data_IF_728157116286
#
_entry.id   IF_728157116286
#
_cell.length_a   1.000
_cell.length_b   1.000
_cell.length_c   1.000
_cell.angle_alpha   90.00
_cell.angle_beta   90.00
_cell.angle_gamma   90.00
#
_symmetry.space_group_name_H-M   'P 1'
#
loop_
_entity.id
_entity.type
_entity.pdbx_description
1 polymer ?
#
# COMPACT_ATOMS: atom_id res chain seq x y z
N UNK A 1 7.78 8.05 43.30
CA UNK A 1 7.17 6.72 43.20
C UNK A 1 7.61 5.88 42.49
N UNK A 2 8.89 4.85 42.51
CA UNK A 2 9.35 4.23 41.30
C UNK A 2 8.68 2.99 41.29
N UNK A 3 8.04 2.84 39.87
CA UNK A 3 7.33 1.09 40.14
C UNK A 3 8.38 -0.03 40.76
N UNK A 4 7.86 -0.81 41.44
CA UNK A 4 8.32 -2.14 41.46
C UNK A 4 9.10 -2.74 40.17
N UNK A 5 10.15 -2.98 40.05
CA UNK A 5 10.74 -3.84 38.91
C UNK A 5 10.07 -5.04 38.57
N UNK A 6 9.44 -5.96 39.42
CA UNK A 6 8.51 -6.74 38.82
C UNK A 6 7.45 -6.40 37.64
N UNK A 7 7.03 -4.83 38.38
CA UNK A 7 5.58 -4.41 37.46
C UNK A 7 6.06 -3.83 36.31
N UNK A 8 7.88 -3.23 35.81
CA UNK A 8 8.21 -2.67 34.87
C UNK A 8 8.22 -4.13 33.45
N UNK A 9 8.36 -4.98 34.52
CA UNK A 9 9.07 -6.42 33.12
C UNK A 9 7.85 -7.17 32.66
N UNK A 10 6.91 -7.01 33.76
CA UNK A 10 5.46 -7.26 33.44
C UNK A 10 4.47 -6.24 32.32
N UNK A 11 4.92 -5.30 32.56
CA UNK A 11 4.51 -3.56 31.26
C UNK A 11 5.56 -4.24 30.08
N UNK A 12 6.60 -4.68 30.12
CA UNK A 12 7.29 -4.52 29.01
C UNK A 12 7.09 -6.14 28.21
N UNK A 13 6.71 -7.11 29.06
CA UNK A 13 6.45 -8.43 28.58
C UNK A 13 4.69 -8.03 27.58
N UNK A 14 4.46 -7.40 28.55
CA UNK A 14 2.91 -7.42 27.67
C UNK A 14 2.80 -6.16 26.43
N UNK A 15 3.83 -5.50 26.28
CA UNK A 15 3.88 -4.67 24.62
C UNK A 15 4.57 -5.46 23.90
N UNK A 16 5.61 -6.10 24.52
CA UNK A 16 6.09 -6.88 23.30
C UNK A 16 5.28 -8.40 23.08
N UNK A 17 3.78 -8.41 23.39
CA UNK A 17 2.90 -9.55 23.21
C UNK A 17 1.86 -8.72 22.63
N UNK A 18 1.78 -7.41 22.62
CA UNK A 18 0.77 -6.44 21.73
C UNK A 18 1.52 -5.75 20.79
N UNK A 19 2.79 -5.79 20.36
CA UNK A 19 3.46 -6.06 19.71
C UNK A 19 3.61 -6.52 18.72
N UNK A 20 3.29 -8.10 18.67
CA UNK A 20 3.79 -9.25 18.19
C UNK A 20 2.21 -9.17 17.13
N UNK A 21 1.98 -8.62 16.31
CA UNK A 21 0.84 -8.65 15.19
C UNK A 21 0.57 -10.02 14.56
N UNK A 22 0.12 -11.05 14.54
CA UNK A 22 0.40 -12.04 14.27
C UNK A 22 0.44 -12.25 12.84
N UNK A 23 1.51 -12.76 11.95
CA UNK A 23 1.09 -12.87 10.53
C UNK A 23 0.39 -12.98 9.80
N UNK A 24 -0.48 -13.82 10.51
CA UNK A 24 -1.79 -14.06 9.58
C UNK A 24 -2.85 -12.73 9.63
N UNK A 25 -2.74 -12.19 10.36
CA UNK A 25 -3.44 -10.36 10.51
C UNK A 25 -3.29 -9.59 9.50
N UNK A 26 -1.92 -9.66 9.21
CA UNK A 26 -1.46 -8.43 8.09
C UNK A 26 -1.35 -8.98 6.84
N UNK A 27 -1.75 -10.29 6.49
CA UNK A 27 -1.84 -11.08 5.27
C UNK A 27 -3.12 -10.09 4.21
N UNK A 28 -3.09 -9.67 3.16
CA UNK A 28 -3.46 -9.02 2.13
C UNK A 28 -5.01 -9.99 2.23
N UNK A 29 -6.26 -8.97 1.72
CA UNK A 29 -7.14 -9.65 1.57
C UNK A 29 -7.51 -10.46 0.33
N UNK A 30 -7.78 -11.95 -0.43
CA UNK A 30 -7.57 -12.54 -1.52
C UNK A 30 -8.74 -12.53 -1.90
N UNK A 31 -8.85 -12.96 -3.49
CA UNK A 31 -10.16 -13.20 -3.82
C UNK A 31 -9.62 -14.07 -4.84
N UNK A 32 -10.05 -15.78 -5.09
CA UNK A 32 -10.03 -16.38 -5.79
C UNK A 32 -7.89 -16.61 -5.89
N UNK A 33 -7.49 -16.35 -4.65
CA UNK A 33 -6.05 -17.18 -4.59
C UNK A 33 -5.21 -15.76 -4.96
N UNK A 34 -5.41 -14.74 -4.87
CA UNK A 34 -5.23 -13.47 -5.65
C UNK A 34 -5.03 -12.13 -4.69
N UNK A 35 -4.25 -11.62 -4.22
CA UNK A 35 -4.55 -10.06 -3.00
C UNK A 35 -5.86 -9.04 -3.92
N UNK A 36 -6.67 -8.36 -3.23
CA UNK A 36 -7.71 -8.23 -3.82
C UNK A 36 -8.03 -6.92 -5.10
N UNK A 37 -6.90 -6.21 -4.71
CA UNK A 37 -6.89 -5.18 -5.62
C UNK A 37 -5.93 -5.84 -6.94
N UNK A 38 -5.13 -6.89 -7.40
CA UNK A 38 -4.65 -7.40 -8.10
C UNK A 38 -5.85 -8.02 -9.01
N UNK A 39 -6.71 -8.59 -8.43
CA UNK A 39 -7.96 -9.24 -8.67
C UNK A 39 -8.56 -8.39 -9.66
N UNK A 40 -9.09 -7.22 -8.59
CA UNK A 40 -9.70 -6.56 -9.14
C UNK A 40 -9.34 -5.25 -10.91
N UNK A 41 -8.05 -5.59 -10.64
CA UNK A 41 -7.25 -4.76 -11.60
C UNK A 41 -6.90 -6.09 -12.93
N UNK A 42 -6.83 -7.11 -13.13
CA UNK A 42 -7.06 -7.97 -13.90
C UNK A 42 -8.87 -8.28 -14.21
N UNK A 43 -9.62 -8.20 -13.42
CA UNK A 43 -11.20 -8.28 -13.95
C UNK A 43 -11.53 -7.04 -14.67
N UNK A 44 -10.85 -5.72 -14.39
CA UNK A 44 -10.67 -4.85 -14.62
C UNK A 44 -10.75 -4.77 -16.39
N UNK A 45 -9.44 -5.22 -16.36
CA UNK A 45 -8.78 -5.83 -17.92
C UNK A 45 -9.39 -6.56 -18.74
N UNK A 46 -10.10 -7.89 -18.09
CA UNK A 46 -11.14 -8.78 -18.76
C UNK A 46 -12.32 -8.58 -19.17
N UNK A 47 -12.88 -6.90 -18.56
CA UNK A 47 -13.88 -6.51 -18.90
C UNK A 47 -13.86 -5.56 -20.28
N UNK A 48 -12.51 -4.82 -20.19
CA UNK A 48 -12.37 -4.29 -21.16
C UNK A 48 -12.02 -4.77 -22.99
N UNK A 49 -11.65 -5.71 -22.27
CA UNK A 49 -11.06 -6.97 -23.01
C UNK A 49 -12.30 -7.50 -24.45
N UNK A 50 -13.78 -7.55 -23.47
CA UNK A 50 -14.63 -8.34 -24.09
C UNK A 50 -15.25 -7.44 -24.18
N UNK A 51 -15.21 -5.96 -23.56
CA UNK A 51 -16.08 -4.41 -24.60
C UNK A 51 -15.42 -4.31 -25.90
N UNK A 52 -14.20 -4.12 -26.13
CA UNK A 52 -13.48 -3.48 -26.80
C UNK A 52 -13.82 -4.84 -27.98
N UNK A 53 -13.56 -6.15 -27.99
CA UNK A 53 -14.17 -6.74 -28.94
C UNK A 53 -15.02 -6.77 -29.67
N UNK A 54 -16.20 -7.59 -28.41
CA UNK A 54 -17.30 -7.74 -28.76
C UNK A 54 -17.74 -8.98 -29.24
N UNK A 55 -18.85 -9.85 -28.54
CA UNK A 55 -19.37 -10.85 -28.94
C UNK A 55 -18.77 -12.15 -28.16
N UNK A 56 -18.80 -13.34 -28.60
CA UNK A 56 -18.21 -14.20 -27.82
C UNK A 56 -16.62 -13.83 -27.78
N UNK A 57 -16.26 -13.98 -28.55
CA UNK A 57 -14.82 -13.54 -29.21
C UNK A 57 -14.43 -12.66 -28.18
N UNK A 58 -14.55 -11.57 -27.65
CA UNK A 58 -14.36 -11.00 -26.69
C UNK A 58 -14.10 -11.59 -25.25
N UNK A 59 -14.86 -12.53 -25.05
CA UNK A 59 -14.71 -13.30 -23.64
C UNK A 59 -13.58 -14.71 -23.75
N UNK A 60 -13.62 -14.94 -25.05
CA UNK A 60 -12.39 -15.68 -25.81
C UNK A 60 -10.70 -14.77 -25.34
N UNK A 61 -10.95 -14.01 -25.73
CA UNK A 61 -9.55 -13.23 -25.67
C UNK A 61 -9.13 -12.76 -24.26
N UNK A 62 -10.21 -11.96 -23.91
CA UNK A 62 -10.02 -11.83 -21.83
C UNK A 62 -9.85 -13.09 -21.53
N UNK A 63 -10.30 -14.47 -21.78
CA UNK A 63 -9.63 -15.74 -20.92
C UNK A 63 -7.91 -15.84 -21.64
N UNK A 64 -7.65 -16.16 -22.63
CA UNK A 64 -6.46 -15.77 -23.28
C UNK A 64 -5.47 -15.01 -22.81
N UNK A 65 -5.93 -14.05 -22.28
CA UNK A 65 -5.01 -13.49 -21.66
C UNK A 65 -5.05 -13.07 -20.45
N UNK A 66 -5.92 -12.98 -19.65
CA UNK A 66 -6.44 -12.80 -18.33
C UNK A 66 -6.29 -14.25 -17.66
N UNK A 67 -5.96 -15.46 -18.35
CA UNK A 67 -6.23 -16.45 -17.41
C UNK A 67 -4.47 -16.74 -17.18
N UNK A 68 -3.65 -17.08 -18.38
CA UNK A 68 -2.04 -17.22 -18.07
C UNK A 68 -1.52 -15.69 -16.83
N UNK A 69 -2.13 -14.46 -17.05
CA UNK A 69 -1.73 -13.40 -16.42
C UNK A 69 -2.05 -13.88 -14.76
N UNK A 70 -3.38 -14.43 -14.56
CA UNK A 70 -3.94 -14.90 -13.28
C UNK A 70 -3.34 -16.27 -12.49
N UNK A 71 -3.01 -16.91 -13.79
CA UNK A 71 -2.14 -18.11 -13.25
C UNK A 71 -0.51 -17.70 -12.45
N UNK A 72 0.27 -17.21 -13.38
CA UNK A 72 1.39 -16.73 -12.95
C UNK A 72 1.21 -15.36 -11.99
N UNK A 73 0.20 -14.83 -11.94
CA UNK A 73 -0.14 -13.97 -10.52
C UNK A 73 -0.28 -14.20 -9.16
N UNK A 74 -0.90 -15.93 -9.18
CA UNK A 74 -1.16 -16.95 -8.79
C UNK A 74 0.08 -17.51 -7.59
N UNK A 75 1.24 -18.07 -8.33
CA UNK A 75 2.45 -18.48 -7.95
C UNK A 75 3.27 -17.45 -7.29
N UNK A 76 3.25 -16.25 -7.87
CA UNK A 76 4.05 -15.49 -7.45
C UNK A 76 3.65 -15.07 -6.16
N UNK A 77 2.03 -14.56 -5.97
CA UNK A 77 1.70 -14.66 -4.64
C UNK A 77 1.92 -15.93 -3.62
N UNK A 78 1.54 -16.88 -4.26
CA UNK A 78 2.20 -17.93 -3.82
C UNK A 78 3.66 -18.05 -2.79
N UNK A 79 4.56 -17.64 -3.25
CA UNK A 79 5.95 -17.41 -2.96
C UNK A 79 6.33 -16.06 -2.01
N UNK A 80 5.35 -15.07 -2.28
CA UNK A 80 5.70 -13.97 -1.92
C UNK A 80 4.52 -12.88 -1.47
N UNK A 81 3.47 -13.29 -0.54
CA UNK A 81 2.41 -12.48 -0.35
C UNK A 81 1.96 -11.12 -0.63
N UNK A 82 3.09 -10.24 0.19
CA UNK A 82 3.48 -8.93 -0.02
C UNK A 82 4.15 -8.23 -1.21
N UNK A 83 5.07 -8.98 -1.52
CA UNK A 83 5.95 -8.33 -3.01
C UNK A 83 4.55 -7.89 -3.98
N UNK A 84 3.70 -8.56 -4.41
CA UNK A 84 2.58 -8.05 -5.30
C UNK A 84 2.71 -6.20 -4.51
N UNK A 85 1.87 -6.12 -3.44
CA UNK A 85 1.33 -5.03 -3.00
C UNK A 85 2.68 -4.34 -2.72
N UNK A 86 4.28 -4.48 -3.47
CA UNK A 86 5.18 -3.67 -3.21
C UNK A 86 5.07 -2.87 -4.57
N UNK A 87 5.04 -3.97 -5.79
CA UNK A 87 5.03 -3.56 -6.90
C UNK A 87 3.51 -2.95 -7.54
N UNK A 88 2.85 -3.00 -6.82
CA UNK A 88 1.35 -2.05 -6.83
C UNK A 88 1.75 -0.67 -6.76
N UNK A 89 2.32 -0.78 -5.38
CA UNK A 89 2.47 0.62 -4.48
C UNK A 89 3.53 1.48 -5.28
N UNK A 90 4.70 1.00 -6.03
CA UNK A 90 6.07 0.96 -6.80
C UNK A 90 5.28 1.83 -8.53
N UNK A 91 4.23 1.09 -8.88
CA UNK A 91 3.92 1.46 -10.03
C UNK A 91 2.88 2.54 -9.74
N UNK A 92 2.27 2.59 -8.63
CA UNK A 92 1.23 3.91 -8.30
C UNK A 92 2.48 5.52 -8.36
N UNK A 93 3.45 5.14 -7.54
CA UNK A 93 4.68 6.10 -7.39
C UNK A 93 5.36 6.81 -8.79
N UNK A 94 5.58 5.39 -9.49
CA UNK A 94 5.45 5.93 -10.84
C UNK A 94 4.75 6.21 -11.97
N UNK A 95 3.61 6.01 -12.19
CA UNK A 95 2.22 6.14 -13.07
C UNK A 95 2.31 8.08 -12.91
N UNK A 96 2.70 9.13 -11.99
CA UNK A 96 2.37 10.37 -11.87
C UNK A 96 3.87 11.14 -12.87
N UNK A 97 5.20 9.89 -13.14
CA UNK A 97 6.30 10.45 -13.31
C UNK A 97 6.08 10.29 -15.20
N UNK A 98 5.04 9.18 -16.01
CA UNK A 98 5.15 9.17 -16.97
C UNK A 98 3.93 10.42 -17.65
N UNK A 99 3.18 10.95 -16.82
CA UNK A 99 2.23 12.07 -17.03
C UNK A 99 2.91 12.76 -16.64
N UNK A 100 4.58 13.34 -16.73
CA UNK A 100 5.16 14.83 -16.72
C UNK A 100 4.36 15.49 -17.93
N UNK A 101 4.45 15.63 -19.14
CA UNK A 101 4.26 16.26 -20.26
C UNK A 101 2.52 16.89 -20.15
N UNK A 102 2.02 16.37 -19.18
CA UNK A 102 0.18 16.90 -18.85
C UNK A 102 0.20 17.42 -17.68
N UNK A 103 0.38 16.72 -16.33
CA UNK A 103 0.42 16.75 -15.36
C UNK A 103 1.94 17.52 -14.17
N UNK A 104 2.15 17.92 -15.11
CA UNK A 104 3.65 19.08 -14.33
C UNK A 104 4.42 18.59 -13.17
N UNK A 105 4.57 16.81 -13.05
CA UNK A 105 5.02 16.36 -12.43
C UNK A 105 5.03 16.10 -11.42
N UNK A 106 5.83 15.27 -10.12
CA UNK A 106 5.54 14.96 -8.90
C UNK A 106 6.44 16.44 -7.78
N UNK A 107 6.51 17.40 -8.67
CA UNK A 107 7.26 18.89 -8.50
C UNK A 107 6.41 19.41 -7.78
N UNK A 108 6.14 19.54 -6.78
CA UNK A 108 5.63 21.02 -5.79
C UNK A 108 4.34 20.37 -4.84
N UNK A 109 4.94 20.08 -3.46
CA UNK A 109 4.21 20.27 -2.62
C UNK A 109 4.62 21.83 -2.37
N UNK A 110 3.53 22.45 -1.95
CA UNK A 110 3.45 23.96 -1.87
C UNK A 110 3.51 24.48 -0.54
N UNK A 111 4.46 23.99 0.07
CA UNK A 111 4.95 23.95 1.90
C UNK A 111 6.44 24.35 1.37
N UNK A 112 6.87 25.25 1.18
CA UNK A 112 7.70 26.41 2.05
C UNK A 112 7.38 26.61 3.83
N UNK A 113 6.90 25.49 4.68
CA UNK A 113 6.83 25.94 5.65
C UNK A 113 8.03 26.63 6.56
N UNK A 114 8.23 27.64 5.86
CA UNK A 114 9.09 28.72 6.20
C UNK A 114 9.14 28.57 7.98
N UNK A 115 10.35 28.81 8.41
CA UNK A 115 10.94 28.37 10.02
C UNK A 115 10.41 30.00 10.33
N UNK A 116 9.37 30.08 11.20
CA UNK A 116 8.28 30.57 11.28
C UNK A 116 8.51 30.75 12.84
N UNK A 117 9.44 31.50 13.21
CA UNK A 117 9.85 31.97 14.72
C UNK A 117 10.14 30.53 16.03
N UNK A 118 11.28 31.29 16.65
CA UNK A 118 11.47 30.65 17.83
C UNK A 118 10.76 31.03 18.69
N UNK A 119 10.34 30.49 19.97
CA UNK A 119 9.72 31.12 21.67
C UNK A 119 10.23 32.49 21.76
N UNK A 120 9.42 33.40 21.96
CA UNK A 120 9.77 34.38 22.71
C UNK A 120 9.74 34.41 23.92
N UNK A 121 10.68 34.24 24.76
CA UNK A 121 10.98 33.87 25.99
C UNK A 121 10.81 35.18 26.60
N UNK A 122 9.37 35.31 28.01
CA UNK A 122 8.84 36.11 28.51
C UNK A 122 10.02 36.78 29.20
N UNK A 123 9.80 38.30 29.15
CA UNK A 123 10.79 39.18 29.82
C UNK A 123 10.57 38.89 31.56
N UNK A 124 11.87 38.59 32.28
CA UNK A 124 11.20 38.51 33.72
C UNK A 124 11.39 39.79 34.09
N UNK A 125 10.24 40.54 34.57
CA UNK A 125 10.69 41.42 35.30
C UNK A 125 10.61 41.88 36.42
N UNK A 126 11.57 41.92 36.60
CA UNK A 126 11.92 42.59 38.48
C UNK A 126 11.27 42.96 39.36
N UNK A 127 10.84 42.54 40.79
CA UNK A 127 10.37 43.54 41.79
C UNK A 127 11.60 42.93 42.55
#
# INVERSE_FOLDING_TARGET
MRPAPHIADLAEERREREDRVPVGDTRPARFLGLPYALALALGVVAYLLALNIGSWRGFVWAAAVVGPTWGIAMFATAADPYGIEVVLTSLRAKLPILDRRRWGGPSLSPLPARAARAPRRPAVHGH
#
